data_IF_559260238709
#
_entry.id   IF_559260238709
#
_cell.length_a   1.000
_cell.length_b   1.000
_cell.length_c   1.000
_cell.angle_alpha   90.00
_cell.angle_beta   90.00
_cell.angle_gamma   90.00
#
_symmetry.space_group_name_H-M   'P 1'
#
loop_
_entity.id
_entity.type
_entity.pdbx_description
1 polymer ?
#
# COMPACT_ATOMS: atom_id res chain seq x y z
N UNK A 1 -48.01 15.67 -40.41
CA UNK A 1 -48.78 14.14 -41.72
C UNK A 1 -47.91 12.99 -41.08
N UNK A 2 -48.29 12.16 -40.74
CA UNK A 2 -47.85 10.58 -40.85
C UNK A 2 -46.55 10.11 -40.06
N UNK A 3 -46.52 9.62 -38.83
CA UNK A 3 -46.61 8.28 -38.72
C UNK A 3 -46.33 6.92 -39.26
N UNK A 4 -45.38 6.15 -39.31
CA UNK A 4 -45.93 4.94 -38.58
C UNK A 4 -44.44 4.22 -38.44
N UNK A 5 -44.06 3.37 -37.68
CA UNK A 5 -43.07 1.72 -37.76
C UNK A 5 -44.62 0.43 -37.68
N UNK A 6 -44.37 -0.27 -37.72
CA UNK A 6 -43.12 -1.08 -37.32
C UNK A 6 -42.90 -2.60 -37.53
N UNK A 7 -42.53 -3.41 -37.06
CA UNK A 7 -42.45 -4.88 -36.97
C UNK A 7 -42.03 -5.72 -38.31
N UNK A 8 -41.85 -7.10 -38.30
CA UNK A 8 -41.15 -7.95 -36.97
C UNK A 8 -41.39 -9.53 -37.66
N UNK A 9 -40.54 -10.61 -37.61
CA UNK A 9 -40.25 -11.84 -37.51
C UNK A 9 -39.02 -12.79 -37.73
N UNK A 10 -38.32 -13.04 -37.34
CA UNK A 10 -37.57 -14.40 -37.52
C UNK A 10 -38.80 -15.85 -37.90
N UNK A 11 -38.49 -17.27 -38.25
CA UNK A 11 -37.19 -17.69 -37.55
C UNK A 11 -36.68 -19.12 -38.67
N UNK A 12 -36.00 -19.61 -37.59
CA UNK A 12 -35.52 -21.10 -38.28
C UNK A 12 -34.31 -21.46 -39.73
N UNK A 13 -33.38 -22.65 -39.72
CA UNK A 13 -33.11 -23.70 -38.77
C UNK A 13 -32.06 -24.27 -39.60
N UNK A 14 -30.71 -24.64 -39.00
CA UNK A 14 -30.25 -25.84 -39.22
C UNK A 14 -29.57 -26.34 -40.39
N UNK A 15 -28.32 -26.77 -40.50
CA UNK A 15 -27.12 -27.84 -40.65
C UNK A 15 -26.10 -27.94 -39.89
N UNK A 16 -25.50 -29.14 -39.69
CA UNK A 16 -24.34 -29.49 -39.13
C UNK A 16 -23.20 -29.02 -39.63
N UNK A 17 -22.24 -29.61 -39.12
CA UNK A 17 -20.44 -29.39 -39.58
C UNK A 17 -20.06 -30.57 -40.19
N UNK A 18 -19.15 -30.72 -41.31
CA UNK A 18 -17.86 -30.67 -40.44
C UNK A 18 -16.68 -30.28 -41.43
N UNK A 19 -15.21 -30.32 -40.45
CA UNK A 19 -13.70 -30.06 -40.63
C UNK A 19 -13.10 -30.52 -40.05
N UNK A 20 -12.72 -31.35 -39.82
CA UNK A 20 -11.11 -31.82 -38.88
C UNK A 20 -9.97 -31.42 -39.26
N UNK A 21 -8.88 -31.32 -38.46
CA UNK A 21 -7.47 -30.97 -38.93
C UNK A 21 -6.70 -29.97 -38.69
N UNK A 22 -6.12 -29.57 -37.78
CA UNK A 22 -4.98 -29.20 -38.19
C UNK A 22 -4.80 -27.84 -37.54
N UNK A 23 -3.60 -27.58 -36.26
CA UNK A 23 -3.10 -26.10 -35.75
C UNK A 23 -2.65 -26.41 -34.71
N UNK A 24 -1.90 -27.02 -33.87
CA UNK A 24 -1.18 -26.21 -32.63
C UNK A 24 -1.16 -25.19 -32.36
N UNK A 25 -1.62 -24.59 -31.09
CA UNK A 25 -1.53 -23.60 -30.80
C UNK A 25 -1.71 -23.05 -29.02
N UNK A 26 -0.77 -23.65 -28.31
CA UNK A 26 -0.47 -23.12 -27.15
C UNK A 26 -1.48 -22.39 -26.47
N UNK A 27 -1.04 -23.45 -25.22
CA UNK A 27 -2.27 -23.09 -23.88
C UNK A 27 -2.04 -21.80 -23.52
N UNK A 28 -2.80 -21.29 -23.05
CA UNK A 28 -3.21 -19.79 -22.48
C UNK A 28 -4.02 -19.78 -21.60
N UNK A 29 -4.08 -20.69 -20.21
CA UNK A 29 -4.77 -20.28 -19.59
C UNK A 29 -4.17 -19.19 -18.76
N UNK A 30 -5.40 -17.73 -18.96
CA UNK A 30 -4.86 -16.62 -18.75
C UNK A 30 -5.05 -16.71 -17.24
N UNK A 31 -3.70 -16.62 -16.34
CA UNK A 31 -3.26 -17.28 -15.04
C UNK A 31 -3.38 -15.67 -14.70
N UNK A 32 -4.66 -15.30 -14.07
CA UNK A 32 -5.33 -14.40 -13.39
C UNK A 32 -4.08 -13.86 -12.18
N UNK A 33 -2.75 -13.09 -12.95
CA UNK A 33 -1.98 -12.36 -11.89
C UNK A 33 -2.63 -12.03 -10.95
N UNK A 34 -2.70 -13.01 -9.72
CA UNK A 34 -2.86 -12.64 -8.18
C UNK A 34 -2.14 -11.51 -8.27
N UNK A 35 -2.96 -10.14 -7.99
CA UNK A 35 -2.27 -8.95 -7.78
C UNK A 35 -1.31 -9.26 -6.20
N UNK A 36 0.12 -9.64 -6.08
CA UNK A 36 0.68 -9.58 -5.01
C UNK A 36 0.08 -7.85 -4.33
N UNK A 37 -0.65 -8.43 -2.98
CA UNK A 37 -0.71 -7.47 -2.26
C UNK A 37 0.26 -6.47 -1.74
N UNK A 38 1.25 -6.18 -2.00
CA UNK A 38 2.60 -4.94 -1.65
C UNK A 38 1.60 -4.21 -1.13
N UNK A 39 1.85 -4.68 1.11
CA UNK A 39 1.41 -3.80 1.40
C UNK A 39 2.21 -2.57 1.63
N UNK A 40 1.57 -1.54 1.14
CA UNK A 40 2.40 -0.73 1.47
C UNK A 40 2.03 0.81 2.14
N UNK A 41 2.82 1.83 2.21
CA UNK A 41 2.59 2.88 2.74
C UNK A 41 1.67 3.93 2.42
N UNK A 42 1.16 3.68 0.89
CA UNK A 42 0.14 4.63 -0.03
C UNK A 42 -0.89 5.06 0.71
N UNK A 43 -1.52 4.22 1.14
CA UNK A 43 -3.01 4.67 1.59
C UNK A 43 -2.86 5.73 2.75
N UNK A 44 -2.23 5.68 3.63
CA UNK A 44 -1.95 6.36 5.10
C UNK A 44 -0.60 7.71 4.43
N UNK A 45 -0.12 7.55 3.63
CA UNK A 45 0.70 8.68 2.83
C UNK A 45 -0.76 9.91 2.78
N UNK A 46 -1.58 9.19 1.98
CA UNK A 46 -2.79 9.76 1.71
C UNK A 46 -3.18 10.32 2.46
N UNK A 47 -3.92 10.12 3.33
CA UNK A 47 -4.43 10.35 4.48
C UNK A 47 -4.22 11.44 5.16
N UNK A 48 -2.50 11.16 5.50
CA UNK A 48 -2.05 12.26 6.23
C UNK A 48 -2.31 13.37 5.27
N UNK A 49 -1.40 13.41 4.37
CA UNK A 49 -1.80 14.70 3.43
C UNK A 49 -3.26 15.34 3.53
N UNK A 50 -4.20 14.75 3.34
CA UNK A 50 -5.57 15.19 2.98
C UNK A 50 -5.92 16.08 4.73
N UNK A 51 -5.24 15.23 5.42
CA UNK A 51 -5.29 16.27 6.86
C UNK A 51 -4.55 17.49 6.69
N UNK A 52 -3.18 17.52 6.25
CA UNK A 52 -2.81 18.74 6.50
C UNK A 52 -3.45 19.80 5.35
N UNK A 53 -3.44 19.36 4.01
CA UNK A 53 -3.75 19.85 2.67
C UNK A 53 -4.98 19.04 1.53
N UNK A 54 -5.99 19.45 2.00
CA UNK A 54 -6.96 19.41 1.59
C UNK A 54 -7.59 18.98 -0.16
N UNK A 55 -6.90 20.27 -0.47
CA UNK A 55 -6.83 20.78 -1.91
C UNK A 55 -5.68 19.90 -2.79
N UNK A 56 -4.65 19.57 -1.72
CA UNK A 56 -3.60 19.09 -2.98
C UNK A 56 -3.46 17.68 -2.93
N UNK A 57 -3.03 17.49 -4.69
CA UNK A 57 -2.70 16.27 -5.03
C UNK A 57 -1.54 15.26 -4.67
N UNK A 58 -0.81 14.56 -4.96
CA UNK A 58 0.37 13.92 -4.67
C UNK A 58 0.63 12.38 -6.19
N UNK A 59 1.58 13.20 -6.74
CA UNK A 59 1.66 12.42 -8.12
C UNK A 59 1.95 11.00 -7.61
N UNK A 60 1.95 10.12 -8.67
CA UNK A 60 2.70 8.51 -8.48
C UNK A 60 3.85 8.29 -8.12
N UNK A 61 4.79 9.20 -9.05
CA UNK A 61 6.22 9.22 -8.60
C UNK A 61 6.56 9.49 -7.24
N UNK A 62 5.68 10.96 -6.79
CA UNK A 62 6.28 11.62 -5.09
C UNK A 62 5.99 10.41 -4.19
N UNK A 63 4.72 10.02 -4.59
CA UNK A 63 4.21 8.80 -3.58
C UNK A 63 4.92 7.67 -3.38
N UNK A 64 5.36 6.75 -4.47
CA UNK A 64 6.72 6.04 -4.92
C UNK A 64 7.75 6.56 -3.42
N UNK A 65 8.32 7.98 -3.97
CA UNK A 65 9.74 8.36 -2.80
C UNK A 65 8.98 8.77 -1.38
N UNK A 66 7.71 9.00 -1.23
CA UNK A 66 7.44 8.57 0.29
C UNK A 66 7.42 7.66 0.75
N UNK A 67 7.08 6.50 -0.33
CA UNK A 67 6.80 5.41 0.47
C UNK A 67 8.28 4.72 0.95
N UNK A 68 9.41 4.82 0.23
CA UNK A 68 10.82 4.47 -0.04
C UNK A 68 11.43 5.40 1.17
N UNK A 69 10.74 6.45 1.81
CA UNK A 69 11.38 7.35 2.75
C UNK A 69 11.07 6.92 4.34
N UNK A 70 9.80 6.08 3.98
CA UNK A 70 8.89 5.49 4.92
C UNK A 70 10.14 4.05 5.52
N UNK A 71 10.61 3.66 4.38
CA UNK A 71 11.16 2.24 4.66
C UNK A 71 12.60 2.40 5.04
N UNK A 72 12.95 3.26 4.78
CA UNK A 72 14.28 3.86 5.12
C UNK A 72 14.67 4.42 6.30
N UNK A 73 13.73 5.12 6.57
CA UNK A 73 13.55 5.25 8.53
C UNK A 73 13.12 4.21 9.39
N UNK A 74 12.08 3.41 8.60
CA UNK A 74 11.76 2.63 9.32
C UNK A 74 12.84 1.52 10.05
N UNK A 75 13.76 1.58 8.64
CA UNK A 75 14.94 -0.05 8.74
C UNK A 75 15.98 0.45 9.29
N UNK A 76 16.36 1.98 9.63
CA UNK A 76 17.20 3.15 10.33
C UNK A 76 16.72 2.78 11.84
N UNK A 77 15.22 3.22 12.17
CA UNK A 77 15.11 3.27 13.51
C UNK A 77 15.21 1.69 14.19
N UNK A 78 14.59 0.38 13.52
CA UNK A 78 14.73 -0.49 13.80
C UNK A 78 16.01 -1.97 14.11
N UNK A 79 16.75 -0.99 13.25
CA UNK A 79 18.07 -1.27 13.27
C UNK A 79 18.83 -0.80 14.80
N UNK A 80 19.19 0.09 14.79
CA UNK A 80 18.94 1.07 16.14
C UNK A 80 18.96 0.72 16.86
N UNK A 81 17.52 0.41 17.39
CA UNK A 81 16.45 0.22 18.46
C UNK A 81 16.90 -1.35 18.56
N UNK A 82 17.52 -2.23 17.46
CA UNK A 82 18.35 -3.85 18.06
C UNK A 82 19.49 -3.86 18.34
N UNK A 83 20.05 -3.16 17.73
CA UNK A 83 21.66 -2.53 18.90
C UNK A 83 21.38 -1.83 20.11
N UNK A 84 20.75 -1.27 20.84
CA UNK A 84 20.35 -1.07 21.65
C UNK A 84 19.78 -1.89 23.05
N UNK A 85 18.52 -2.66 22.44
CA UNK A 85 18.43 -3.94 22.76
C UNK A 85 19.30 -5.07 23.32
N UNK A 86 20.50 -5.05 22.38
CA UNK A 86 21.56 -6.07 22.60
C UNK A 86 22.45 -5.30 23.45
N UNK A 87 23.14 -4.34 23.30
CA UNK A 87 23.57 -3.42 24.43
C UNK A 87 23.43 -3.90 25.69
N UNK A 88 22.11 -3.83 25.59
CA UNK A 88 21.46 -4.07 27.33
C UNK A 88 20.71 -5.12 27.57
N UNK A 89 21.32 -6.42 26.81
CA UNK A 89 21.38 -7.88 27.11
C UNK A 89 19.69 -8.26 27.30
N UNK A 90 19.00 -6.76 26.68
CA UNK A 90 17.46 -7.58 26.63
C UNK A 90 17.25 -7.99 25.34
N UNK A 91 16.37 -9.75 25.49
CA UNK A 91 15.63 -9.97 24.15
C UNK A 91 14.23 -9.15 23.59
N UNK A 92 13.97 -8.46 24.21
CA UNK A 92 12.83 -7.76 23.83
C UNK A 92 13.10 -5.96 23.72
N UNK A 93 12.53 -5.47 22.35
CA UNK A 93 12.74 -4.42 22.17
C UNK A 93 11.46 -3.40 22.69
N UNK A 94 11.28 -2.51 23.80
CA UNK A 94 10.99 -1.92 24.44
C UNK A 94 10.35 -0.32 23.82
N UNK A 95 9.54 0.36 23.85
CA UNK A 95 8.99 1.77 24.02
C UNK A 95 10.11 2.72 23.95
N UNK A 96 11.10 2.12 25.50
CA UNK A 96 12.24 2.57 25.64
C UNK A 96 13.51 2.80 24.41
N UNK A 97 13.05 1.62 24.25
CA UNK A 97 14.57 1.23 22.90
C UNK A 97 14.38 1.87 21.67
N UNK A 98 13.02 2.28 21.52
CA UNK A 98 12.24 2.89 20.53
C UNK A 98 12.41 4.63 20.23
N UNK A 99 12.58 5.03 21.54
CA UNK A 99 12.12 6.49 21.69
C UNK A 99 13.98 6.96 22.16
N UNK A 100 14.79 5.89 22.42
CA UNK A 100 16.32 6.41 22.95
C UNK A 100 16.91 6.17 21.27
N UNK A 101 16.80 5.16 20.14
CA UNK A 101 16.95 4.98 19.05
C UNK A 101 16.52 6.72 17.97
N UNK A 102 15.10 6.77 18.00
CA UNK A 102 14.63 8.09 17.54
C UNK A 102 15.37 9.85 17.85
N UNK A 103 16.01 9.37 18.74
CA UNK A 103 16.90 10.68 19.48
C UNK A 103 18.27 10.59 19.14
N UNK A 104 18.91 9.12 18.75
CA UNK A 104 19.79 9.24 18.04
C UNK A 104 19.68 9.44 16.58
N UNK A 105 18.68 8.80 15.56
CA UNK A 105 18.82 8.97 14.33
C UNK A 105 18.44 10.30 14.05
N UNK A 106 17.67 10.78 14.67
CA UNK A 106 17.33 12.05 13.69
C UNK A 106 17.23 13.53 14.75
N UNK A 107 17.91 14.43 13.90
CA UNK A 107 18.61 15.71 14.55
C UNK A 107 17.58 16.45 15.28
N UNK A 108 18.90 17.21 16.41
CA UNK A 108 17.48 18.38 16.69
C UNK A 108 16.19 18.87 17.41
N UNK A 109 15.50 19.51 16.59
CA UNK A 109 14.11 19.41 16.62
C UNK A 109 13.20 18.37 16.65
N UNK A 110 13.71 18.05 15.29
CA UNK A 110 13.09 16.61 14.52
C UNK A 110 12.76 15.50 15.41
N UNK A 111 14.16 15.10 16.82
CA UNK A 111 13.81 14.01 17.52
C UNK A 111 13.02 14.63 18.63
N UNK A 112 12.94 16.29 18.74
CA UNK A 112 12.08 16.45 20.09
C UNK A 112 10.56 15.97 19.79
N UNK A 113 10.39 16.39 18.87
CA UNK A 113 8.61 16.65 18.14
C UNK A 113 8.64 14.99 17.91
N UNK A 114 9.33 13.88 17.32
CA UNK A 114 9.09 12.88 17.09
C UNK A 114 8.62 11.67 18.51
N UNK A 115 10.12 12.04 19.36
CA UNK A 115 9.30 11.86 20.64
C UNK A 115 8.22 12.13 21.37
N UNK A 116 7.53 13.53 21.01
CA UNK A 116 6.71 13.66 21.90
C UNK A 116 5.53 13.36 21.29
N UNK A 117 5.31 12.77 20.03
CA UNK A 117 4.28 12.96 19.22
C UNK A 117 4.16 10.90 19.33
N UNK A 118 5.41 10.08 19.74
CA UNK A 118 5.36 8.83 20.27
C UNK A 118 4.73 8.44 21.10
N UNK A 119 5.21 9.66 22.57
CA UNK A 119 4.82 9.08 23.42
C UNK A 119 2.88 9.84 23.57
N UNK A 120 2.97 10.49 23.19
CA UNK A 120 1.14 10.64 23.00
C UNK A 120 0.47 9.61 22.76
N UNK A 121 0.84 8.78 21.66
CA UNK A 121 0.46 7.78 21.00
C UNK A 121 0.39 6.26 21.67
N UNK A 122 1.75 6.59 22.25
CA UNK A 122 1.27 5.72 23.52
C UNK A 122 0.41 5.67 24.83
N UNK A 123 0.40 6.97 25.21
CA UNK A 123 -0.32 6.83 26.21
C UNK A 123 -2.10 6.73 25.65
N UNK A 124 -2.37 7.57 24.91
CA UNK A 124 -3.14 7.30 23.58
C UNK A 124 -3.60 5.78 23.82
N UNK A 125 -3.03 4.98 23.44
CA UNK A 125 -2.81 3.22 23.12
C UNK A 125 -3.57 3.03 24.70
N UNK A 126 -2.62 3.32 25.47
CA UNK A 126 -3.30 2.44 27.13
C UNK A 126 -4.57 3.06 27.33
N UNK A 127 -4.82 4.05 26.78
CA UNK A 127 -5.94 4.53 27.67
C UNK A 127 -7.43 4.17 26.79
N UNK A 128 -7.14 3.67 25.65
CA UNK A 128 -8.43 2.97 24.98
C UNK A 128 -8.59 1.76 25.08
#
# INVERSE_FOLDING_TARGET
MAEKAPAEKKPKAGKKLPKEAGGAASADKKKKRSKKNVETYKIYIFKVLKQVHPDIGISSKAMGIMNSFINDIFEKLAQESSRLARYNKKPTITSREIQTAVRLVLPGELAKHAVSEGTKAVTKFTSS
#
